data_IF_929511790252
#
_entry.id   IF_929511790252
#
_cell.length_a   1.000
_cell.length_b   1.000
_cell.length_c   1.000
_cell.angle_alpha   90.00
_cell.angle_beta   90.00
_cell.angle_gamma   90.00
#
_symmetry.space_group_name_H-M   'P 1'
#
loop_
_entity.id
_entity.type
_entity.pdbx_description
1 polymer ?
#
# COMPACT_ATOMS: atom_id res chain seq x y z
N UNK A 1 1.81 25.02 -0.13
CA UNK A 1 2.44 25.67 1.46
C UNK A 1 2.91 26.87 0.12
N UNK A 2 3.57 27.12 -0.60
CA UNK A 2 4.25 28.09 -1.38
C UNK A 2 3.09 29.01 -1.76
N UNK A 3 2.01 28.64 -2.26
CA UNK A 3 0.31 29.55 -2.84
C UNK A 3 0.08 29.35 -1.30
N UNK A 4 0.03 29.55 -0.60
CA UNK A 4 -0.63 29.37 0.79
C UNK A 4 0.44 30.89 1.08
N UNK A 5 1.59 30.84 1.32
CA UNK A 5 2.68 31.85 1.91
C UNK A 5 2.89 33.13 0.29
N UNK A 6 2.45 32.99 -0.17
CA UNK A 6 2.35 33.71 -1.64
C UNK A 6 0.80 34.70 -1.24
N UNK A 7 -0.60 34.04 -0.39
CA UNK A 7 -1.16 34.80 -0.09
C UNK A 7 -2.68 34.12 -0.34
N UNK A 8 -2.63 32.42 -0.91
CA UNK A 8 -3.46 31.69 -0.74
C UNK A 8 -4.60 31.88 0.27
N UNK A 9 -5.46 31.64 0.65
CA UNK A 9 -6.08 31.67 1.80
C UNK A 9 -6.19 29.88 2.24
N UNK A 10 -6.61 29.60 3.21
CA UNK A 10 -6.82 28.44 3.42
C UNK A 10 -8.16 27.76 3.02
N UNK A 11 -9.15 28.39 2.85
CA UNK A 11 -9.82 27.39 2.62
C UNK A 11 -10.20 28.15 0.11
N UNK A 12 -9.41 29.05 -0.03
CA UNK A 12 -9.24 28.53 -1.30
C UNK A 12 -8.01 27.31 -1.69
N UNK A 13 -7.57 27.37 -1.12
CA UNK A 13 -6.44 25.45 -0.58
C UNK A 13 -6.97 24.07 -0.46
N UNK A 14 -7.94 24.50 0.31
CA UNK A 14 -8.92 23.71 0.52
C UNK A 14 -10.30 23.07 -0.62
N UNK A 15 -10.98 24.21 -0.75
CA UNK A 15 -11.37 24.23 -2.01
C UNK A 15 -10.99 23.69 -3.43
N UNK A 16 -9.47 24.23 -3.49
CA UNK A 16 -8.74 23.48 -4.71
C UNK A 16 -8.47 21.81 -4.04
N UNK A 17 -8.25 21.33 -3.36
CA UNK A 17 -7.89 20.28 -2.68
C UNK A 17 -8.94 19.27 -2.83
N UNK A 18 -10.15 19.43 -2.78
CA UNK A 18 -11.62 19.09 -2.55
C UNK A 18 -11.88 18.65 -4.31
N UNK A 19 -11.84 19.78 -5.33
CA UNK A 19 -11.86 19.83 -6.79
C UNK A 19 -10.80 18.85 -6.67
N UNK A 20 -9.66 18.22 -6.88
CA UNK A 20 -8.76 17.59 -6.80
C UNK A 20 -9.25 15.97 -6.46
N UNK A 21 -9.63 16.20 -5.45
CA UNK A 21 -10.22 14.81 -4.53
C UNK A 21 -11.39 14.05 -5.04
N UNK A 22 -12.10 14.96 -5.77
CA UNK A 22 -13.17 14.75 -6.54
C UNK A 22 -13.01 14.22 -7.90
N UNK A 23 -11.80 14.65 -8.84
CA UNK A 23 -11.53 14.52 -9.46
C UNK A 23 -10.44 13.16 -9.77
N UNK A 24 -9.92 12.94 -8.92
CA UNK A 24 -9.10 11.55 -8.80
C UNK A 24 -9.00 11.04 -6.95
N UNK A 25 -10.47 10.29 -6.82
CA UNK A 25 -10.84 9.78 -5.27
C UNK A 25 -9.69 8.29 -5.68
N UNK A 26 -8.22 8.63 -5.82
CA UNK A 26 -7.72 7.14 -5.54
C UNK A 26 -7.03 7.64 -3.97
N UNK A 27 -6.22 6.86 -3.90
CA UNK A 27 -5.01 6.69 -2.73
C UNK A 27 -4.08 7.61 -2.19
N UNK A 28 -4.28 8.19 -0.74
CA UNK A 28 -3.56 9.40 -0.63
C UNK A 28 -2.88 9.06 0.61
N UNK A 29 -1.53 9.28 0.96
CA UNK A 29 -1.12 9.43 2.28
C UNK A 29 -0.78 10.85 2.42
N UNK A 30 -0.94 11.04 3.89
CA UNK A 30 -0.84 11.91 5.03
C UNK A 30 0.00 11.87 5.97
N UNK A 31 1.28 12.81 6.15
CA UNK A 31 2.29 12.43 7.23
C UNK A 31 3.13 11.23 6.83
N UNK A 32 3.20 10.71 8.08
CA UNK A 32 4.34 9.92 8.17
C UNK A 32 5.16 9.88 8.72
N UNK A 33 6.29 9.10 8.69
CA UNK A 33 7.91 9.45 9.12
C UNK A 33 8.96 9.61 7.79
N UNK A 34 9.57 10.94 8.09
CA UNK A 34 10.51 10.74 6.77
C UNK A 34 11.54 9.87 7.06
N UNK A 35 12.91 9.69 6.05
CA UNK A 35 13.59 8.71 6.27
C UNK A 35 14.84 8.72 7.49
N UNK A 36 15.00 10.07 8.13
CA UNK A 36 15.45 9.67 9.53
C UNK A 36 14.80 9.43 10.62
N UNK A 37 12.89 9.48 9.93
CA UNK A 37 12.48 9.19 11.17
C UNK A 37 11.37 10.70 12.02
N UNK A 38 11.63 11.72 11.18
CA UNK A 38 11.29 12.51 11.72
C UNK A 38 9.68 12.61 11.17
N UNK A 39 8.78 13.46 11.82
CA UNK A 39 7.76 13.83 11.42
C UNK A 39 7.36 14.62 10.01
N UNK A 40 6.70 14.29 8.84
CA UNK A 40 6.49 14.64 7.83
C UNK A 40 5.28 15.64 7.92
N UNK A 41 4.65 15.53 9.11
CA UNK A 41 3.26 16.17 9.09
C UNK A 41 3.33 17.88 8.95
N UNK A 42 2.87 18.63 8.04
CA UNK A 42 2.36 20.08 7.91
C UNK A 42 1.28 20.41 7.91
N UNK A 43 1.24 21.79 7.05
CA UNK A 43 -0.50 22.63 7.02
C UNK A 43 -0.70 21.89 6.01
N UNK A 44 -0.31 20.99 4.97
CA UNK A 44 -1.16 20.65 3.95
C UNK A 44 -1.89 19.62 4.14
N UNK A 45 -1.49 18.93 5.42
CA UNK A 45 -1.79 17.63 5.61
C UNK A 45 -3.33 17.57 6.79
N UNK A 46 -3.05 19.01 6.98
CA UNK A 46 -4.40 19.59 7.70
C UNK A 46 -5.50 19.77 6.76
N UNK A 47 -5.36 20.91 5.53
CA UNK A 47 -5.79 21.07 4.65
C UNK A 47 -6.21 19.70 3.81
N UNK A 48 -5.61 18.71 3.36
CA UNK A 48 -5.91 17.81 2.67
C UNK A 48 -7.06 17.11 3.67
N UNK A 49 -7.35 16.91 4.66
CA UNK A 49 -7.98 16.05 5.55
C UNK A 49 -9.62 16.95 6.01
N UNK A 50 -9.40 18.17 5.71
CA UNK A 50 -10.38 18.81 6.00
C UNK A 50 -11.16 18.93 4.53
N UNK A 51 -10.55 18.65 3.45
CA UNK A 51 -11.17 18.96 2.45
C UNK A 51 -11.84 17.86 1.58
N UNK A 52 -11.38 16.37 2.39
CA UNK A 52 -12.22 15.45 2.47
C UNK A 52 -13.36 14.94 3.69
N UNK A 53 -13.37 15.81 4.88
CA UNK A 53 -14.31 15.59 5.66
C UNK A 53 -15.52 16.76 5.14
N UNK A 54 -15.05 18.09 4.38
CA UNK A 54 -16.33 18.57 3.61
C UNK A 54 -16.86 18.06 2.88
N UNK A 55 -16.10 17.28 1.58
CA UNK A 55 -16.73 16.48 0.84
C UNK A 55 -17.58 15.46 1.22
N UNK A 56 -16.75 14.70 2.09
CA UNK A 56 -17.95 13.65 2.47
C UNK A 56 -17.74 12.40 1.73
N UNK A 57 -16.91 12.51 0.78
CA UNK A 57 -16.58 11.83 -0.38
C UNK A 57 -15.88 10.51 0.30
N UNK A 58 -15.19 9.42 -0.92
CA UNK A 58 -15.06 8.03 -0.99
C UNK A 58 -13.28 8.27 -0.92
N UNK A 59 -12.24 9.56 -0.83
CA UNK A 59 -11.13 9.50 -1.03
C UNK A 59 -10.42 9.15 -0.19
N UNK A 60 -9.62 7.77 -0.58
CA UNK A 60 -9.08 6.96 0.29
C UNK A 60 -7.45 7.90 0.94
N UNK A 61 -7.72 8.38 2.00
CA UNK A 61 -6.68 8.84 2.37
C UNK A 61 -6.35 8.12 3.75
N UNK A 62 -5.16 7.68 3.73
CA UNK A 62 -4.80 6.92 4.59
C UNK A 62 -3.50 8.02 5.61
N UNK A 63 -3.69 8.06 7.09
CA UNK A 63 -2.50 8.32 7.96
C UNK A 63 -1.62 7.65 8.56
N UNK A 64 -0.38 7.66 8.81
CA UNK A 64 0.57 6.72 9.27
C UNK A 64 0.68 7.41 10.77
N UNK A 65 0.56 5.57 11.27
CA UNK A 65 0.75 6.29 12.94
C UNK A 65 1.68 5.84 13.40
N UNK A 66 3.03 6.54 14.12
CA UNK A 66 4.35 6.22 14.72
C UNK A 66 4.78 7.06 15.56
N UNK A 67 5.76 6.51 16.36
CA UNK A 67 5.76 6.99 17.80
C UNK A 67 5.71 8.43 17.87
N UNK A 68 6.40 9.07 16.80
CA UNK A 68 6.88 10.64 17.24
C UNK A 68 6.16 11.46 15.74
N UNK A 69 5.16 10.84 15.89
CA UNK A 69 3.94 11.64 14.85
C UNK A 69 3.32 12.83 15.41
N UNK A 70 2.31 14.10 14.67
CA UNK A 70 2.28 15.07 15.27
C UNK A 70 0.23 14.40 15.94
N UNK A 71 0.87 14.57 17.31
CA UNK A 71 -0.84 14.26 17.75
C UNK A 71 -2.13 15.02 17.51
N UNK A 72 -1.82 16.19 16.85
CA UNK A 72 -3.36 17.23 16.46
C UNK A 72 -3.86 16.58 15.39
N UNK A 73 -3.00 15.76 14.24
CA UNK A 73 -3.25 15.10 12.38
C UNK A 73 -3.71 13.91 13.60
N UNK A 74 -3.56 13.34 14.44
CA UNK A 74 -4.07 11.47 14.93
C UNK A 74 -5.26 12.19 15.28
N UNK A 75 -5.52 13.20 16.51
CA UNK A 75 -6.62 13.24 16.79
C UNK A 75 -7.63 13.96 15.69
N UNK A 76 -6.99 14.78 15.24
CA UNK A 76 -8.47 15.31 13.82
C UNK A 76 -8.76 14.42 13.16
N UNK A 77 -8.40 13.30 12.46
CA UNK A 77 -8.78 12.15 11.74
C UNK A 77 -9.03 11.08 12.31
N UNK A 78 -9.19 11.18 13.75
CA UNK A 78 -10.55 10.23 14.42
C UNK A 78 -11.16 11.00 14.58
N UNK A 79 -11.78 12.54 15.25
CA UNK A 79 -12.46 13.32 15.53
C UNK A 79 -13.68 12.75 13.84
N UNK A 80 -12.91 13.08 12.42
CA UNK A 80 -13.59 13.19 11.77
C UNK A 80 -13.88 12.05 11.35
N UNK A 81 -13.39 10.76 11.57
CA UNK A 81 -13.41 9.26 11.19
C UNK A 81 -14.78 9.21 12.08
N UNK A 82 -15.38 9.54 13.49
CA UNK A 82 -16.23 9.62 14.25
C UNK A 82 -17.90 10.63 13.65
N UNK A 83 -16.89 11.90 13.20
CA UNK A 83 -18.06 13.03 12.72
C UNK A 83 -18.74 12.13 11.47
N UNK A 84 -18.17 12.28 10.72
CA UNK A 84 -18.28 11.46 9.16
C UNK A 84 -19.17 10.16 9.02
N UNK A 85 -18.41 9.58 9.81
CA UNK A 85 -18.69 7.77 10.10
C UNK A 85 -18.44 7.20 8.72
N UNK A 86 -17.80 7.20 8.02
CA UNK A 86 -17.22 7.22 6.52
C UNK A 86 -15.65 5.89 7.00
N UNK A 87 -15.59 5.41 6.24
CA UNK A 87 -14.38 4.31 6.44
C UNK A 87 -12.92 5.00 6.15
N UNK A 88 -13.02 6.34 6.31
CA UNK A 88 -11.77 7.31 5.60
C UNK A 88 -11.59 8.25 7.14
N UNK A 89 -10.54 8.92 7.40
CA UNK A 89 -9.15 7.89 7.48
C UNK A 89 -8.55 7.00 7.61
N UNK A 90 -8.13 6.19 6.93
CA UNK A 90 -7.71 5.04 7.63
C UNK A 90 -6.06 5.39 8.48
N UNK A 91 -5.84 4.61 8.92
CA UNK A 91 -4.97 4.59 10.15
C UNK A 91 -3.87 3.17 9.76
N UNK A 92 -2.86 3.67 9.92
CA UNK A 92 -1.92 2.80 9.04
C UNK A 92 -0.61 2.74 10.37
N UNK A 93 0.02 1.46 11.14
CA UNK A 93 0.70 1.45 12.13
C UNK A 93 1.76 1.62 11.81
N UNK A 94 2.70 1.95 11.76
CA UNK A 94 4.54 2.38 11.46
C UNK A 94 5.03 1.21 12.10
N UNK A 95 5.47 1.16 12.43
CA UNK A 95 5.89 0.36 13.88
C UNK A 95 6.18 -1.36 13.57
N UNK A 96 5.30 -2.42 12.90
CA UNK A 96 5.07 -3.27 13.09
C UNK A 96 5.59 -3.12 11.17
N UNK A 97 5.03 -2.51 10.40
CA UNK A 97 5.15 -2.35 8.99
C UNK A 97 6.85 -2.21 8.59
N UNK A 98 7.68 -1.15 9.16
CA UNK A 98 8.83 -0.72 9.25
C UNK A 98 9.57 -2.02 9.86
N UNK A 99 9.09 -2.77 10.85
CA UNK A 99 10.73 -3.94 11.22
C UNK A 99 9.69 -5.29 10.45
N UNK A 100 8.66 -5.27 9.60
CA UNK A 100 8.48 -6.10 8.72
C UNK A 100 9.06 -5.90 7.56
N UNK A 101 9.55 -4.69 6.93
CA UNK A 101 10.52 -4.84 5.69
C UNK A 101 12.06 -4.81 6.16
N UNK A 102 12.69 -4.21 7.17
CA UNK A 102 13.38 -4.78 7.94
C UNK A 102 13.67 -6.01 7.85
N UNK A 103 12.72 -7.06 8.29
CA UNK A 103 13.68 -8.08 8.55
C UNK A 103 13.30 -9.19 6.90
N UNK A 104 12.96 -8.07 6.21
CA UNK A 104 12.73 -8.55 4.56
C UNK A 104 14.10 -7.99 3.73
N UNK A 105 15.31 -7.26 4.71
CA UNK A 105 16.51 -6.79 3.60
C UNK A 105 15.98 -5.57 3.45
N UNK A 106 15.23 -4.71 3.51
CA UNK A 106 15.35 -2.84 3.01
C UNK A 106 15.76 -2.44 4.51
N UNK A 107 16.94 -1.32 4.22
CA UNK A 107 16.78 -0.50 5.14
C UNK A 107 15.91 0.29 5.89
N UNK A 108 15.78 0.68 7.06
CA UNK A 108 15.01 1.37 7.93
C UNK A 108 14.81 2.85 6.83
N UNK A 109 15.57 3.21 6.91
CA UNK A 109 15.17 4.87 5.56
C UNK A 109 14.43 4.33 4.41
N UNK A 110 14.75 3.38 3.72
CA UNK A 110 13.74 2.63 2.84
C UNK A 110 12.10 2.29 3.38
N UNK A 111 12.20 1.59 4.83
CA UNK A 111 11.01 0.68 5.54
C UNK A 111 10.40 2.19 5.67
N UNK A 112 10.94 3.08 5.83
CA UNK A 112 9.83 4.38 6.44
C UNK A 112 9.46 5.30 5.38
N UNK A 113 10.16 5.59 4.20
CA UNK A 113 9.78 6.02 3.09
C UNK A 113 8.88 5.05 2.33
N UNK A 114 7.96 4.36 2.42
CA UNK A 114 7.53 3.47 1.74
C UNK A 114 5.88 4.58 2.34
N UNK A 115 5.33 4.16 1.02
CA UNK A 115 3.40 5.00 1.11
C UNK A 115 3.14 3.93 1.02
N UNK A 116 1.51 4.31 1.83
CA UNK A 116 0.43 3.61 1.75
C UNK A 116 -0.59 3.56 0.54
N UNK A 117 -0.39 2.59 -0.37
CA UNK A 117 -1.63 2.71 -1.48
C UNK A 117 -2.75 1.08 -1.57
N UNK A 118 -3.30 1.49 -1.93
CA UNK A 118 -4.75 0.78 -2.22
C UNK A 118 -5.09 0.33 -1.12
N UNK A 119 -5.71 -0.37 -0.63
CA UNK A 119 -6.11 -1.32 0.63
C UNK A 119 -5.03 -1.86 1.80
N UNK A 120 -4.14 -0.46 2.13
CA UNK A 120 -3.12 -0.75 3.00
C UNK A 120 -1.87 -1.61 2.28
N UNK A 121 -0.72 -1.47 0.96
CA UNK A 121 -0.39 -2.01 0.39
C UNK A 121 0.81 -0.60 0.64
N UNK A 122 2.22 -1.42 1.12
CA UNK A 122 3.09 -0.29 0.65
C UNK A 122 3.98 -0.12 -0.23
N UNK A 123 4.34 0.63 -0.66
CA UNK A 123 5.42 0.89 -2.33
C UNK A 123 6.30 2.13 -1.40
N UNK A 124 7.73 1.43 -2.17
CA UNK A 124 8.48 2.84 -2.75
C UNK A 124 7.92 3.31 -4.34
N UNK A 125 7.45 4.63 -3.94
CA UNK A 125 7.70 5.30 -5.18
C UNK A 125 8.83 5.43 -6.14
N UNK A 126 9.14 5.01 -7.30
CA UNK A 126 9.78 5.33 -8.64
C UNK A 126 10.69 4.30 -8.27
N UNK A 127 11.07 3.27 -7.13
CA UNK A 127 11.99 2.39 -7.05
C UNK A 127 11.85 0.96 -6.84
N UNK A 128 10.31 0.90 -6.76
CA UNK A 128 9.68 -0.12 -6.90
C UNK A 128 8.75 -1.01 -7.49
N UNK A 129 8.48 -1.93 -8.30
CA UNK A 129 7.83 -2.46 -8.97
C UNK A 129 6.96 -3.14 -7.71
N UNK A 130 5.52 -3.21 -7.87
CA UNK A 130 4.47 -3.17 -7.23
C UNK A 130 3.05 -3.48 -7.63
N UNK A 131 3.13 -5.22 -7.64
CA UNK A 131 1.98 -6.24 -8.38
C UNK A 131 0.91 -6.06 -7.31
N UNK A 132 -0.48 -5.45 -7.11
CA UNK A 132 -1.90 -5.61 -6.24
C UNK A 132 -2.20 -6.74 -7.44
N UNK A 133 -3.28 -7.74 -6.63
CA UNK A 133 -4.24 -8.66 -6.63
C UNK A 133 -4.07 -9.86 -8.08
N UNK A 134 -2.59 -10.06 -8.42
CA UNK A 134 -2.43 -10.89 -9.34
C UNK A 134 -3.05 -11.70 -9.51
N UNK A 135 -3.09 -12.65 -8.02
CA UNK A 135 -3.68 -14.02 -7.76
C UNK A 135 -4.29 -13.71 -6.44
N UNK A 136 -6.07 -14.20 -6.23
CA UNK A 136 -6.35 -14.34 -5.50
C UNK A 136 -6.71 -16.22 -4.69
N UNK A 137 -6.53 -16.42 -3.40
CA UNK A 137 -6.65 -17.72 -2.76
C UNK A 137 -7.83 -17.49 -2.41
N UNK A 138 -8.67 -18.31 -2.73
CA UNK A 138 -10.40 -18.34 -2.20
C UNK A 138 -10.43 -19.64 -1.02
N UNK A 139 -9.85 -18.88 0.42
CA UNK A 139 -9.94 -19.37 1.79
C UNK A 139 -11.00 -20.86 1.82
N UNK A 140 -12.03 -19.94 1.47
CA UNK A 140 -13.28 -20.74 2.03
C UNK A 140 -13.11 -22.45 0.97
N UNK A 141 -13.16 -22.16 -0.08
CA UNK A 141 -12.92 -23.35 -1.01
C UNK A 141 -11.82 -24.13 -0.85
N UNK A 142 -10.63 -24.10 0.03
CA UNK A 142 -9.39 -24.69 0.28
C UNK A 142 -10.16 -25.59 1.40
N UNK A 143 -10.91 -24.68 2.44
CA UNK A 143 -10.91 -25.48 3.84
C UNK A 143 -12.79 -26.23 3.49
N UNK A 144 -13.51 -26.34 2.09
CA UNK A 144 -14.80 -27.10 1.91
C UNK A 144 -13.52 -28.28 1.35
N UNK A 145 -12.81 -28.39 0.37
CA UNK A 145 -11.93 -29.04 0.19
C UNK A 145 -11.52 -30.10 1.39
N UNK A 146 -10.63 -29.58 1.99
CA UNK A 146 -9.90 -30.41 3.06
C UNK A 146 -11.08 -31.06 3.91
N UNK A 147 -12.31 -29.89 4.42
CA UNK A 147 -13.52 -30.51 4.93
C UNK A 147 -14.15 -32.05 4.67
N UNK A 148 -14.00 -31.97 3.06
CA UNK A 148 -14.29 -32.90 2.19
C UNK A 148 -13.41 -34.35 2.21
N UNK A 149 -12.14 -34.28 2.66
CA UNK A 149 -11.17 -35.17 2.54
C UNK A 149 -10.92 -35.65 3.61
N UNK A 150 -11.41 -35.30 4.91
CA UNK A 150 -10.89 -35.55 6.23
C UNK A 150 -12.33 -35.98 6.47
N UNK A 151 -12.03 -37.32 6.70
CA UNK A 151 -13.32 -38.44 7.58
C UNK A 151 -12.96 -38.83 9.41
N UNK A 152 -12.34 -38.00 9.86
CA UNK A 152 -11.76 -38.13 11.13
C UNK A 152 -12.47 -37.00 12.37
N UNK A 153 -12.42 -37.50 13.39
CA UNK A 153 -13.04 -36.04 14.37
C UNK A 153 -11.95 -35.35 15.03
N UNK A 154 -10.76 -35.36 15.05
CA UNK A 154 -9.36 -35.00 15.42
C UNK A 154 -9.09 -33.46 14.86
N UNK A 155 -9.33 -32.06 15.63
CA UNK A 155 -9.04 -31.20 15.25
C UNK A 155 -7.99 -30.35 14.28
N UNK A 156 -6.61 -31.70 14.56
CA UNK A 156 -5.46 -31.42 15.20
C UNK A 156 -4.94 -31.77 13.46
N UNK A 157 -5.54 -32.89 13.42
CA UNK A 157 -5.07 -33.72 12.15
C UNK A 157 -5.99 -32.63 11.11
N UNK A 158 -7.44 -32.86 11.24
CA UNK A 158 -7.91 -31.23 10.05
C UNK A 158 -7.09 -30.41 9.62
N UNK A 159 -6.17 -30.08 10.64
CA UNK A 159 -5.53 -28.54 10.57
C UNK A 159 -4.45 -29.01 9.63
N UNK A 160 -3.97 -30.43 9.80
CA UNK A 160 -2.54 -30.32 9.10
C UNK A 160 -3.22 -30.81 7.10
N UNK A 161 -4.52 -31.59 6.83
CA UNK A 161 -5.10 -31.66 5.85
C UNK A 161 -5.39 -30.57 5.06
N UNK A 162 -5.89 -29.62 5.69
CA UNK A 162 -5.89 -28.09 5.81
C UNK A 162 -4.68 -27.24 4.96
N UNK A 163 -3.86 -27.34 6.29
CA UNK A 163 -2.60 -26.96 6.05
C UNK A 163 -2.00 -27.17 4.60
N UNK A 164 -1.81 -28.72 4.29
CA UNK A 164 -1.44 -29.19 2.86
C UNK A 164 -2.30 -28.62 1.64
N UNK A 165 -3.56 -28.72 1.83
CA UNK A 165 -4.34 -28.43 0.62
C UNK A 165 -4.07 -27.00 0.46
N UNK A 166 -3.94 -26.17 1.31
CA UNK A 166 -3.34 -24.56 1.22
C UNK A 166 -1.96 -24.69 0.02
N UNK A 167 -1.19 -25.23 1.50
CA UNK A 167 0.82 -25.05 0.61
C UNK A 167 0.28 -25.73 -0.88
N UNK A 168 -0.57 -26.73 -1.28
CA UNK A 168 -0.88 -26.80 -2.84
C UNK A 168 -0.72 -26.11 -3.63
N UNK A 169 -2.11 -25.11 -2.93
CA UNK A 169 -3.17 -23.79 -3.77
C UNK A 169 -1.62 -23.10 -3.47
N UNK A 170 -1.19 -22.44 -3.41
CA UNK A 170 0.13 -21.72 -2.71
C UNK A 170 1.27 -22.02 -4.05
N UNK A 171 1.40 -22.93 -3.79
CA UNK A 171 2.58 -23.94 -4.57
C UNK A 171 2.25 -23.80 -6.43
N UNK A 172 0.93 -23.44 -6.86
CA UNK A 172 0.36 -24.03 -7.47
C UNK A 172 0.01 -22.27 -8.32
N UNK A 173 -0.08 -21.30 -7.50
CA UNK A 173 -0.35 -19.57 -7.52
C UNK A 173 1.49 -19.44 -7.91
N UNK A 174 1.92 -19.85 -7.26
CA UNK A 174 3.60 -19.22 -7.07
C UNK A 174 4.20 -19.80 -8.42
N UNK A 175 3.86 -20.96 -9.29
CA UNK A 175 4.30 -21.56 -10.31
C UNK A 175 3.81 -20.37 -11.49
N UNK A 176 2.33 -19.74 -11.11
CA UNK A 176 1.80 -19.06 -12.73
C UNK A 176 2.41 -17.43 -12.64
N UNK A 177 2.63 -17.30 -11.03
CA UNK A 177 3.40 -15.81 -10.74
C UNK A 177 4.54 -15.77 -11.12
N UNK A 178 5.34 -17.10 -11.20
CA UNK A 178 6.78 -16.66 -11.63
C UNK A 178 7.16 -17.29 -12.96
N UNK A 179 5.87 -17.58 -13.88
CA UNK A 179 5.72 -17.88 -14.95
C UNK A 179 5.34 -16.64 -15.99
N UNK A 180 4.25 -15.45 -15.03
CA UNK A 180 4.22 -14.41 -15.27
C UNK A 180 5.04 -12.89 -15.57
N UNK A 181 5.65 -13.55 -14.41
CA UNK A 181 6.87 -12.18 -14.19
C UNK A 181 8.32 -12.70 -15.12
N UNK A 182 8.55 -13.64 -15.47
CA UNK A 182 9.18 -14.52 -16.32
C UNK A 182 9.01 -13.47 -17.90
N UNK A 183 8.05 -13.74 -18.33
CA UNK A 183 7.15 -13.09 -19.77
C UNK A 183 6.79 -11.98 -19.86
N UNK A 184 6.25 -11.31 -18.84
CA UNK A 184 5.57 -9.83 -18.68
C UNK A 184 6.28 -9.21 -19.88
N UNK A 185 7.88 -8.63 -19.51
CA UNK A 185 8.44 -7.78 -20.04
C UNK A 185 8.11 -7.88 -22.06
N UNK A 186 8.46 -8.90 -22.43
CA UNK A 186 7.81 -9.79 -23.87
C UNK A 186 6.28 -9.27 -24.45
N UNK A 187 5.44 -9.27 -23.59
CA UNK A 187 3.98 -9.65 -23.62
C UNK A 187 3.24 -8.00 -23.09
N UNK A 188 3.78 -7.83 -22.11
CA UNK A 188 2.71 -6.78 -21.68
C UNK A 188 4.36 -5.33 -21.02
N UNK A 189 4.71 -4.97 -21.64
CA UNK A 189 5.91 -4.12 -20.86
C UNK A 189 5.60 -2.80 -20.49
N UNK A 190 6.29 -2.60 -19.13
CA UNK A 190 5.20 -1.09 -18.42
C UNK A 190 6.01 0.22 -19.08
N UNK A 191 5.59 0.93 -20.37
CA UNK A 191 5.93 1.70 -20.55
C UNK A 191 6.18 2.79 -19.76
N UNK A 192 4.54 3.03 -19.39
CA UNK A 192 4.59 4.22 -18.76
C UNK A 192 5.19 4.33 -17.36
N UNK A 193 5.44 3.18 -17.01
CA UNK A 193 6.22 3.15 -15.37
C UNK A 193 7.43 3.01 -15.68
N UNK A 194 7.85 2.40 -16.76
CA UNK A 194 9.39 3.00 -17.48
C UNK A 194 9.63 4.28 -17.44
N UNK A 195 8.78 5.50 -17.86
CA UNK A 195 9.27 6.47 -18.18
C UNK A 195 9.48 7.33 -16.64
N UNK A 196 8.43 7.09 -15.46
CA UNK A 196 8.39 7.41 -14.21
C UNK A 196 9.21 6.65 -13.05
N UNK A 197 10.02 6.11 -13.58
CA UNK A 197 10.95 4.87 -12.72
C UNK A 197 12.33 5.32 -12.45
N UNK A 198 12.48 5.45 -11.76
CA UNK A 198 14.52 5.36 -11.64
C UNK A 198 14.96 3.97 -11.75
N UNK A 199 15.86 3.97 -12.85
CA UNK A 199 16.33 2.82 -13.12
C UNK A 199 15.59 2.02 -14.76
N UNK A 200 14.97 1.72 -15.15
CA UNK A 200 14.28 1.60 -16.51
C UNK A 200 15.28 2.19 -17.85
N UNK A 201 14.99 3.79 -17.88
CA UNK A 201 15.44 4.11 -18.95
C UNK A 201 17.27 3.84 -18.84
N UNK A 202 18.16 4.07 -17.70
CA UNK A 202 19.28 3.61 -17.34
C UNK A 202 19.96 2.70 -17.99
N UNK A 203 18.96 1.45 -17.28
CA UNK A 203 19.49 0.56 -17.70
C UNK A 203 19.49 -0.33 -19.56
N UNK A 204 18.26 0.47 -19.78
CA UNK A 204 17.56 -0.17 -20.81
C UNK A 204 16.67 -1.71 -20.65
N UNK A 205 16.16 -1.65 -19.40
CA UNK A 205 15.25 -2.59 -19.03
C UNK A 205 14.29 -2.21 -18.43
N UNK A 206 13.49 -3.15 -19.17
CA UNK A 206 11.85 -3.20 -18.61
C UNK A 206 11.86 -2.92 -16.94
N UNK A 207 10.32 -2.36 -16.41
CA UNK A 207 10.44 -2.15 -14.79
C UNK A 207 10.43 -3.74 -14.61
N UNK A 208 9.61 -4.66 -15.39
CA UNK A 208 9.51 -5.61 -14.73
C UNK A 208 10.46 -6.52 -15.07
N UNK A 209 11.46 -6.66 -15.69
CA UNK A 209 12.91 -6.76 -15.83
C UNK A 209 13.81 -6.61 -15.43
N UNK A 210 14.20 -6.15 -13.96
CA UNK A 210 15.30 -5.65 -13.89
C UNK A 210 15.33 -4.04 -14.14
N UNK A 211 14.14 -3.82 -14.69
CA UNK A 211 15.07 -1.83 -14.43
C UNK A 211 14.62 -1.46 -12.71
N UNK A 212 13.43 -1.81 -12.65
CA UNK A 212 13.65 -1.07 -11.11
C UNK A 212 14.49 -2.26 -10.41
N UNK A 213 14.81 -1.39 -9.00
CA UNK A 213 15.53 -1.88 -8.02
C UNK A 213 14.61 -3.18 -7.07
N UNK A 214 13.70 -2.54 -6.55
CA UNK A 214 12.87 -3.38 -5.60
C UNK A 214 11.54 -4.14 -6.41
N UNK A 215 11.15 -5.07 -6.28
CA UNK A 215 9.92 -6.16 -6.49
C UNK A 215 9.24 -6.33 -5.36
N UNK A 216 7.91 -5.72 -4.84
CA UNK A 216 6.97 -6.48 -4.30
C UNK A 216 5.75 -6.94 -5.17
N UNK A 217 5.78 -7.95 -4.56
CA UNK A 217 4.31 -8.71 -5.03
C UNK A 217 3.69 -9.39 -3.37
N UNK A 218 2.50 -8.93 -3.57
CA UNK A 218 1.61 -9.05 -2.31
C UNK A 218 1.25 -10.25 -1.95
N UNK A 219 1.72 -11.07 -2.39
CA UNK A 219 2.41 -12.74 -2.05
C UNK A 219 3.87 -12.54 -1.76
N UNK A 220 4.75 -12.14 -1.75
CA UNK A 220 6.04 -12.63 -1.78
C UNK A 220 6.99 -11.57 -2.53
N UNK A 221 7.94 -11.92 -1.62
CA UNK A 221 9.35 -11.02 -1.77
C UNK A 221 10.48 -11.88 -3.27
N UNK A 222 10.59 -11.40 -3.87
CA UNK A 222 12.50 -11.76 -4.63
C UNK A 222 13.01 -10.88 -3.88
N UNK A 223 14.64 -11.29 -4.00
CA UNK A 223 15.54 -11.07 -3.37
C UNK A 223 16.10 -11.00 -5.04
#
# INVERSE_FOLDING_TARGET
>A
EKSVAEGMTDDEATFLLACFLLCDPHYYQIGGPAADGSDNTNHLSYLILEAAHQLKSTANITIRVFDNMDEGLFRRGLEILFEDRLAYPRFSGDKALVSGFMKNGYSAELARRRIALGCNWMSLPGLEYTMNDLVKINMAKVFEVAFQEYQGDDLAEFYDVFRKDLLEAIACIKAGIDFHLKNQYRNAPELLLNLVSHGPIEKGRDASHGGLQYYNIAARKRT
#
